data_IF_233157374422
#
_entry.id   IF_233157374422
#
_cell.length_a   1.000
_cell.length_b   1.000
_cell.length_c   1.000
_cell.angle_alpha   90.00
_cell.angle_beta   90.00
_cell.angle_gamma   90.00
#
_symmetry.space_group_name_H-M   'P 1'
#
loop_
_entity.id
_entity.type
_entity.pdbx_description
1 polymer ?
#
# COMPACT_ATOMS: atom_id res chain seq x y z
N UNK A 1 -7.80 4.93 -43.23
CA UNK A 1 -7.14 5.55 -43.01
C UNK A 1 -5.76 6.27 -43.66
N UNK A 2 -5.17 7.03 -43.92
CA UNK A 2 -4.19 7.38 -44.22
C UNK A 2 -2.83 6.58 -43.61
N UNK A 3 -2.00 6.76 -43.88
CA UNK A 3 -0.80 6.76 -43.03
C UNK A 3 -0.25 7.68 -41.95
N UNK A 4 -0.31 8.88 -42.52
CA UNK A 4 -0.18 10.03 -41.10
C UNK A 4 -1.16 9.89 -40.37
N UNK A 5 -2.27 9.62 -40.29
CA UNK A 5 -3.73 9.63 -39.63
C UNK A 5 -3.69 8.50 -38.25
N UNK A 6 -2.93 7.60 -39.19
CA UNK A 6 -2.32 6.17 -38.02
C UNK A 6 -1.28 6.61 -37.37
N UNK A 7 -0.44 7.27 -37.75
CA UNK A 7 0.62 7.80 -36.87
C UNK A 7 -0.21 8.92 -35.80
N UNK A 8 -0.84 9.73 -36.30
CA UNK A 8 -1.07 11.01 -35.56
C UNK A 8 -2.20 10.09 -33.94
N UNK A 9 -2.95 9.44 -34.67
CA UNK A 9 -4.00 8.10 -33.26
C UNK A 9 -2.56 7.83 -32.53
N UNK A 10 -1.48 7.14 -32.99
CA UNK A 10 -0.94 5.86 -32.59
C UNK A 10 -0.32 7.12 -31.57
N UNK A 11 0.42 8.46 -31.57
CA UNK A 11 0.64 9.52 -30.88
C UNK A 11 -0.12 9.34 -29.67
N UNK A 12 -1.40 10.00 -30.45
CA UNK A 12 -2.33 10.30 -29.35
C UNK A 12 -2.91 9.36 -27.97
N UNK A 13 -2.62 8.03 -28.68
CA UNK A 13 -3.13 7.26 -27.50
C UNK A 13 -1.84 6.88 -26.65
N UNK A 14 -0.42 6.77 -27.49
CA UNK A 14 0.91 7.00 -26.61
C UNK A 14 0.82 7.68 -25.46
N UNK A 15 0.05 9.13 -26.21
CA UNK A 15 0.16 10.03 -24.90
C UNK A 15 -0.77 10.05 -23.95
N UNK A 16 -1.39 9.81 -24.24
CA UNK A 16 -3.29 9.56 -23.62
C UNK A 16 -2.47 7.76 -22.39
N UNK A 17 -2.26 7.33 -23.02
CA UNK A 17 -1.37 5.79 -22.14
C UNK A 17 -0.41 6.81 -21.33
N UNK A 18 0.52 7.43 -21.54
CA UNK A 18 1.52 7.88 -20.95
C UNK A 18 1.12 9.08 -19.81
N UNK A 19 0.23 10.12 -20.07
CA UNK A 19 -0.54 10.52 -18.84
C UNK A 19 -1.25 10.26 -18.37
N UNK A 20 -1.74 8.87 -18.31
CA UNK A 20 -2.89 8.19 -17.29
C UNK A 20 -1.40 7.23 -16.23
N UNK A 21 -0.09 7.34 -16.62
CA UNK A 21 0.50 6.85 -16.01
C UNK A 21 1.20 8.00 -14.96
N UNK A 22 1.58 9.06 -15.69
CA UNK A 22 2.38 10.53 -15.21
C UNK A 22 1.22 11.00 -14.14
N UNK A 23 0.09 10.88 -14.33
CA UNK A 23 -0.37 12.35 -13.33
C UNK A 23 -0.63 11.36 -11.62
N UNK A 24 0.18 10.03 -11.39
CA UNK A 24 0.11 9.69 -10.40
C UNK A 24 1.34 9.72 -9.72
N UNK A 25 2.15 10.28 -10.20
CA UNK A 25 3.91 10.68 -10.11
C UNK A 25 3.93 11.92 -9.31
N UNK A 26 2.97 12.95 -10.17
CA UNK A 26 2.64 14.20 -9.73
C UNK A 26 2.08 14.32 -7.55
N UNK A 27 1.30 13.30 -7.76
CA UNK A 27 0.84 13.39 -6.41
C UNK A 27 1.34 13.41 -4.94
N UNK A 28 1.13 13.85 -3.79
CA UNK A 28 1.68 13.17 -2.65
C UNK A 28 1.46 11.95 -1.99
N UNK A 29 1.61 10.82 -3.11
CA UNK A 29 1.77 9.68 -2.57
C UNK A 29 2.90 9.13 -1.45
N UNK A 30 4.26 10.00 -2.12
CA UNK A 30 5.41 9.61 -1.19
C UNK A 30 5.62 9.83 0.42
N UNK A 31 4.54 11.30 0.69
CA UNK A 31 4.58 11.55 1.76
C UNK A 31 3.09 11.21 2.85
N UNK A 32 2.26 10.38 1.85
CA UNK A 32 1.56 9.69 2.36
C UNK A 32 2.21 8.30 2.99
N UNK A 33 2.77 7.62 1.99
CA UNK A 33 3.63 6.84 2.50
C UNK A 33 4.20 6.72 3.44
N UNK A 34 5.19 7.73 3.51
CA UNK A 34 5.79 7.73 4.51
C UNK A 34 5.50 8.09 6.12
N UNK A 35 4.36 8.91 6.25
CA UNK A 35 3.17 8.78 7.43
C UNK A 35 2.89 7.64 7.78
N UNK A 36 2.13 6.79 6.61
CA UNK A 36 1.68 5.53 6.77
C UNK A 36 2.76 4.51 7.47
N UNK A 37 3.76 4.94 6.86
CA UNK A 37 4.83 3.76 7.04
C UNK A 37 4.63 3.75 9.37
N UNK A 38 4.90 5.45 9.84
CA UNK A 38 4.49 5.56 10.89
C UNK A 38 3.37 4.94 12.51
N UNK A 39 2.08 5.21 11.40
CA UNK A 39 0.88 5.21 12.10
C UNK A 39 1.00 3.64 11.80
N UNK A 40 0.98 2.77 10.67
CA UNK A 40 1.28 1.14 10.83
C UNK A 40 2.25 0.78 11.58
N UNK A 41 3.44 1.38 11.24
CA UNK A 41 4.47 0.77 12.35
C UNK A 41 3.87 1.01 13.86
N UNK A 42 3.72 1.95 13.96
CA UNK A 42 2.49 2.06 15.57
C UNK A 42 1.67 0.86 15.74
N UNK A 43 0.84 0.69 14.55
CA UNK A 43 -0.40 -0.02 14.94
C UNK A 43 0.36 -1.74 14.77
N UNK A 44 1.01 -1.91 14.23
CA UNK A 44 1.73 -3.22 14.12
C UNK A 44 2.73 -3.55 15.41
N UNK A 45 3.16 -2.38 16.12
CA UNK A 45 4.06 -2.40 17.22
C UNK A 45 3.08 -2.52 18.09
N UNK A 46 1.93 -2.42 18.11
CA UNK A 46 0.79 -1.72 19.21
C UNK A 46 0.04 -3.53 19.47
N UNK A 47 -0.31 -3.84 18.10
CA UNK A 47 -0.20 -5.65 18.02
C UNK A 47 0.74 -6.16 19.09
N UNK A 48 1.51 -6.02 18.53
CA UNK A 48 2.67 -7.06 19.17
C UNK A 48 2.78 -7.38 20.77
N UNK A 49 2.47 -6.03 21.03
CA UNK A 49 2.57 -5.56 22.39
C UNK A 49 1.83 -6.44 23.10
N UNK A 50 0.01 -6.03 22.63
CA UNK A 50 -0.90 -6.94 22.54
C UNK A 50 -0.79 -8.35 23.00
N UNK A 51 -0.23 -8.58 21.57
CA UNK A 51 0.24 -10.32 21.72
C UNK A 51 0.60 -10.49 22.90
N UNK A 52 2.02 -9.55 23.42
CA UNK A 52 3.14 -10.58 24.16
C UNK A 52 2.26 -10.10 25.38
N UNK A 53 1.24 -9.27 25.84
CA UNK A 53 0.64 -9.40 27.16
C UNK A 53 -0.33 -10.27 26.81
N UNK A 54 -0.72 -11.18 26.70
CA UNK A 54 -1.29 -12.38 26.44
C UNK A 54 -2.92 -11.54 25.68
N UNK A 55 -3.31 -10.72 25.44
CA UNK A 55 -4.38 -10.46 25.03
C UNK A 55 -5.09 -11.35 23.69
N UNK A 56 -5.67 -12.20 23.34
CA UNK A 56 -6.29 -13.22 22.64
C UNK A 56 -7.38 -12.92 22.28
N UNK A 57 -8.63 -11.84 22.63
CA UNK A 57 -9.53 -11.76 22.15
C UNK A 57 -9.52 -10.88 20.89
N UNK A 58 -10.45 -10.60 20.29
CA UNK A 58 -10.91 -9.62 19.53
C UNK A 58 -10.62 -8.10 19.53
N UNK A 59 -11.28 -7.73 20.75
CA UNK A 59 -11.71 -6.67 21.22
C UNK A 59 -10.66 -5.23 21.55
N UNK A 60 -9.35 -5.45 21.70
CA UNK A 60 -7.87 -4.86 22.04
C UNK A 60 -7.38 -4.47 20.64
N UNK A 61 -7.60 -5.34 19.80
CA UNK A 61 -6.94 -5.39 18.28
C UNK A 61 -7.75 -4.53 17.37
N UNK A 62 -9.51 -4.61 17.43
CA UNK A 62 -10.01 -4.04 17.02
C UNK A 62 -10.39 -2.40 17.33
N UNK A 63 -10.14 -2.55 18.75
CA UNK A 63 -9.82 -0.84 19.17
C UNK A 63 -8.82 0.00 18.96
N UNK A 64 -7.41 -0.67 18.78
CA UNK A 64 -6.45 -0.22 18.16
C UNK A 64 -6.37 0.12 16.68
N UNK A 65 -6.44 -0.64 15.98
CA UNK A 65 -7.00 -0.54 13.93
C UNK A 65 -8.07 0.52 14.25
N UNK A 66 -9.06 0.66 14.94
CA UNK A 66 -10.37 1.59 14.86
C UNK A 66 -10.04 3.02 15.08
N UNK A 67 -8.78 2.97 15.73
CA UNK A 67 -7.65 4.65 15.64
C UNK A 67 -6.97 4.63 14.59
N UNK A 68 -6.34 3.33 14.17
CA UNK A 68 -5.28 3.57 13.31
C UNK A 68 -5.78 3.90 11.82
N UNK A 69 -6.68 3.16 11.31
CA UNK A 69 -7.17 3.10 10.00
C UNK A 69 -8.08 4.48 9.63
N UNK A 70 -8.61 5.08 10.65
CA UNK A 70 -9.39 6.26 10.23
C UNK A 70 -8.33 7.51 10.10
N UNK A 71 -7.52 7.67 11.05
CA UNK A 71 -5.92 8.27 10.87
C UNK A 71 -5.34 8.35 9.34
N UNK A 72 -5.00 7.30 9.17
CA UNK A 72 -4.53 6.82 7.53
C UNK A 72 -5.89 7.34 6.68
N UNK A 73 -7.03 7.30 7.06
CA UNK A 73 -8.16 7.74 5.75
C UNK A 73 -7.87 9.18 5.96
N UNK A 74 -8.04 9.90 6.86
CA UNK A 74 -7.80 11.13 7.32
C UNK A 74 -6.67 11.96 6.25
N UNK A 75 -5.35 11.34 7.06
CA UNK A 75 -4.24 12.00 6.47
C UNK A 75 -4.21 11.72 4.64
N UNK A 76 -5.00 10.62 4.39
CA UNK A 76 -5.11 10.29 2.70
C UNK A 76 -6.03 11.56 2.01
N UNK A 77 -7.16 11.85 2.69
CA UNK A 77 -8.28 12.63 2.18
C UNK A 77 -7.66 14.19 2.19
N UNK A 78 -6.41 14.44 3.12
CA UNK A 78 -6.21 15.58 3.60
C UNK A 78 -5.00 16.03 3.23
N UNK A 79 -4.06 14.99 2.66
CA UNK A 79 -2.95 15.06 1.83
C UNK A 79 -3.45 15.30 0.29
N UNK A 80 -4.56 14.71 -0.19
CA UNK A 80 -5.10 14.71 -1.59
C UNK A 80 -5.87 15.94 -2.02
N UNK A 81 -6.60 16.58 -1.15
CA UNK A 81 -7.47 17.03 -1.21
C UNK A 81 -6.90 18.75 -2.62
N UNK A 82 -6.01 18.87 -2.35
CA UNK A 82 -5.04 19.86 -2.98
C UNK A 82 -4.41 19.60 -4.36
N UNK A 83 -4.78 18.14 -4.63
CA UNK A 83 -4.71 17.91 -6.07
C UNK A 83 -5.88 17.21 -6.99
N UNK A 84 -6.66 16.72 -5.62
CA UNK A 84 -8.24 15.88 -6.33
C UNK A 84 -9.08 16.89 -6.90
N UNK A 85 -8.56 17.78 -7.35
CA UNK A 85 -10.13 18.97 -8.42
C UNK A 85 -10.26 18.06 -9.89
N UNK A 86 -10.33 16.50 -9.81
CA UNK A 86 -10.35 15.81 -10.65
C UNK A 86 -10.69 14.36 -10.35
N UNK A 87 -11.62 13.61 -11.52
CA UNK A 87 -11.57 12.23 -11.64
C UNK A 87 -10.66 11.04 -10.67
N UNK A 88 -10.45 10.57 -9.43
CA UNK A 88 -9.00 9.26 -9.43
C UNK A 88 -9.04 9.11 -10.79
N UNK A 89 -7.54 9.15 -10.83
CA UNK A 89 -6.74 8.02 -12.04
C UNK A 89 -6.67 6.63 -12.02
N UNK A 90 -7.02 6.11 -12.58
CA UNK A 90 -7.07 4.59 -13.17
C UNK A 90 -5.64 3.78 -11.84
N UNK A 91 -4.62 3.75 -12.03
CA UNK A 91 -3.46 3.89 -10.77
C UNK A 91 -3.64 4.08 -9.92
N UNK A 92 -4.65 5.22 -9.26
CA UNK A 92 -4.78 5.50 -8.03
C UNK A 92 -6.27 4.63 -7.34
N UNK A 93 -7.15 4.38 -8.24
CA UNK A 93 -8.20 3.27 -8.00
C UNK A 93 -7.70 1.80 -8.03
N UNK A 94 -6.57 1.58 -8.75
CA UNK A 94 -6.23 0.18 -8.61
C UNK A 94 -5.45 -0.15 -7.02
N UNK A 95 -4.38 1.34 -6.79
CA UNK A 95 -3.84 0.76 -5.53
C UNK A 95 -4.98 1.27 -4.74
N UNK A 96 -5.82 1.86 -4.69
CA UNK A 96 -6.91 1.76 -3.57
C UNK A 96 -7.63 0.35 -3.46
N UNK A 97 -8.01 -0.76 -4.35
CA UNK A 97 -8.57 -1.41 -4.56
C UNK A 97 -7.44 -2.43 -3.89
N UNK A 98 -6.35 -2.36 -4.22
CA UNK A 98 -5.11 -3.62 -3.66
C UNK A 98 -5.28 -3.48 -2.39
N UNK A 99 -4.99 -2.22 -1.85
CA UNK A 99 -4.86 -2.40 -0.29
C UNK A 99 -6.41 -2.43 0.68
N UNK A 100 -7.33 -2.22 -0.16
CA UNK A 100 -8.48 -2.35 0.47
C UNK A 100 -8.81 -3.71 0.46
N UNK A 101 -8.51 -4.59 -0.64
CA UNK A 101 -8.72 -6.23 -0.79
C UNK A 101 -7.90 -6.36 -0.06
N UNK A 102 -6.43 -6.26 0.27
CA UNK A 102 -5.81 -6.91 1.17
C UNK A 102 -6.09 -6.26 2.85
N UNK A 103 -6.70 -5.19 3.46
CA UNK A 103 -7.69 -5.46 4.31
C UNK A 103 -8.30 -5.95 4.69
N UNK A 104 -9.30 -5.88 4.02
CA UNK A 104 -10.60 -6.95 3.89
C UNK A 104 -10.27 -8.89 3.87
N UNK A 105 -9.21 -9.08 3.61
CA UNK A 105 -9.00 -10.78 3.38
C UNK A 105 -7.96 -10.31 4.93
N UNK A 106 -7.46 -9.82 5.48
CA UNK A 106 -6.89 -9.84 6.81
C UNK A 106 -8.12 -9.79 7.97
N UNK A 107 -9.33 -9.27 7.77
CA UNK A 107 -10.50 -8.82 8.80
C UNK A 107 -10.63 -10.36 8.51
N UNK A 108 -11.01 -11.25 7.18
CA UNK A 108 -11.78 -11.96 6.66
C UNK A 108 -11.07 -13.59 7.52
N UNK A 109 -9.45 -12.99 7.33
CA UNK A 109 -8.73 -14.08 8.10
C UNK A 109 -8.67 -14.29 10.00
N UNK A 110 -8.93 -13.13 10.30
CA UNK A 110 -9.14 -13.29 11.91
C UNK A 110 -10.56 -12.99 12.45
N UNK A 111 -11.93 -13.43 11.33
CA UNK A 111 -13.09 -13.93 10.95
C UNK A 111 -12.89 -15.03 11.25
N UNK A 112 -12.56 -16.10 10.49
CA UNK A 112 -11.99 -17.21 9.95
C UNK A 112 -11.56 -18.04 11.50
N UNK A 113 -10.38 -17.44 11.44
CA UNK A 113 -9.55 -18.11 13.14
C UNK A 113 -10.69 -17.75 14.23
N UNK A 114 -11.00 -17.06 14.38
CA UNK A 114 -12.31 -16.64 15.39
C UNK A 114 -13.35 -18.11 15.72
N UNK A 115 -14.35 -18.21 14.62
CA UNK A 115 -14.67 -19.11 13.96
C UNK A 115 -14.33 -20.23 14.52
N UNK A 116 -13.22 -20.76 14.14
CA UNK A 116 -12.43 -21.83 14.02
C UNK A 116 -12.01 -22.03 15.76
N UNK A 117 -12.10 -21.54 16.56
CA UNK A 117 -11.46 -21.58 17.75
C UNK A 117 -9.84 -21.15 18.00
N UNK A 118 -9.10 -20.56 16.60
CA UNK A 118 -7.83 -20.88 17.07
C UNK A 118 -7.65 -19.74 18.06
N UNK A 119 -6.44 -19.94 18.90
CA UNK A 119 -5.81 -19.15 19.81
C UNK A 119 -5.52 -17.85 19.19
N UNK A 120 -5.28 -18.26 17.69
CA UNK A 120 -4.08 -16.83 16.95
C UNK A 120 -5.22 -16.29 16.17
N UNK A 121 -6.19 -15.06 16.75
CA UNK A 121 -6.79 -14.37 15.44
C UNK A 121 -5.79 -13.96 14.05
N UNK A 122 -4.71 -13.06 14.18
CA UNK A 122 -3.84 -12.94 13.26
C UNK A 122 -2.68 -14.32 13.49
N UNK A 123 -2.17 -14.61 12.32
CA UNK A 123 -1.16 -15.07 11.62
C UNK A 123 -0.02 -14.61 11.32
N UNK A 124 0.77 -13.78 11.46
CA UNK A 124 1.93 -12.68 11.01
C UNK A 124 2.17 -13.42 9.71
N UNK A 125 2.16 -14.81 9.43
CA UNK A 125 2.68 -15.60 8.32
C UNK A 125 1.48 -15.09 7.10
N UNK A 126 0.42 -15.16 7.31
CA UNK A 126 -0.58 -14.86 6.15
C UNK A 126 -0.77 -13.90 6.17
N UNK A 127 -0.73 -12.83 6.98
CA UNK A 127 -0.64 -11.31 7.04
C UNK A 127 0.81 -11.20 6.00
N UNK A 128 1.99 -11.76 5.74
CA UNK A 128 3.11 -11.74 4.80
C UNK A 128 2.53 -11.96 3.26
N UNK A 129 1.57 -13.18 3.58
CA UNK A 129 1.12 -13.48 2.22
C UNK A 129 0.40 -13.19 1.30
N UNK A 130 -0.62 -12.17 1.91
CA UNK A 130 -1.61 -11.38 1.73
C UNK A 130 -1.04 -9.89 1.26
N UNK A 131 0.45 -9.77 2.01
CA UNK A 131 0.50 -8.84 1.91
C UNK A 131 1.66 -8.91 0.09
N UNK A 132 2.22 -9.89 0.37
CA UNK A 132 3.09 -10.29 -0.88
C UNK A 132 2.37 -10.32 -2.23
N UNK A 133 1.14 -10.85 -2.16
CA UNK A 133 0.05 -10.78 -3.18
C UNK A 133 -0.08 -9.52 -3.51
N UNK A 134 -0.32 -8.34 -2.14
CA UNK A 134 -0.74 -7.02 -2.81
C UNK A 134 0.84 -6.65 -3.45
N UNK A 135 1.60 -6.88 -3.09
CA UNK A 135 3.64 -6.03 -3.61
C UNK A 135 3.53 -6.55 -5.14
N UNK A 136 2.85 -7.92 -5.75
CA UNK A 136 2.77 -8.63 -6.82
C UNK A 136 2.03 -7.89 -7.53
N UNK A 137 0.69 -7.42 -7.32
CA UNK A 137 -0.53 -6.75 -8.13
C UNK A 137 0.86 -5.53 -8.26
N UNK A 138 1.08 -5.01 -7.38
CA UNK A 138 1.75 -3.24 -7.75
C UNK A 138 3.13 -3.61 -8.50
N UNK A 139 4.02 -4.85 -8.83
CA UNK A 139 4.84 -4.73 -9.61
C UNK A 139 4.07 -4.81 -10.79
N UNK A 140 3.03 -5.85 -10.81
CA UNK A 140 2.51 -5.61 -12.74
C UNK A 140 1.94 -4.23 -12.83
N UNK A 141 1.23 -3.30 -11.65
CA UNK A 141 1.01 -2.05 -12.34
C UNK A 141 2.46 -0.67 -11.80
N UNK A 142 2.90 -0.82 -11.14
CA UNK A 142 4.31 0.00 -10.65
C UNK A 142 5.47 -0.14 -11.15
N UNK A 143 5.76 -0.79 -11.30
CA UNK A 143 7.15 -1.79 -11.71
C UNK A 143 7.73 -2.20 -11.29
N UNK A 144 8.78 -3.56 -11.74
CA UNK A 144 9.41 -4.68 -11.31
C UNK A 144 9.82 -4.41 -9.78
N UNK A 145 10.18 -3.03 -9.33
CA UNK A 145 10.79 -2.90 -7.73
C UNK A 145 9.72 -3.42 -6.76
N UNK A 146 8.60 -3.25 -7.46
CA UNK A 146 7.59 -3.67 -6.33
C UNK A 146 6.95 -5.12 -5.77
N UNK A 147 8.14 -6.32 -7.03
CA UNK A 147 8.02 -7.86 -7.26
C UNK A 147 9.31 -8.05 -6.11
N UNK A 148 10.46 -7.13 -5.65
CA UNK A 148 11.22 -7.51 -4.64
C UNK A 148 10.92 -7.35 -3.74
N UNK A 149 9.47 -6.47 -3.21
CA UNK A 149 9.26 -6.46 -2.31
C UNK A 149 8.33 -7.89 -2.05
N UNK A 150 7.22 -8.33 -2.82
CA UNK A 150 6.65 -9.06 -2.74
C UNK A 150 7.69 -10.51 -2.46
N UNK A 151 8.67 -10.85 -3.18
CA UNK A 151 9.27 -12.11 -2.48
C UNK A 151 9.65 -11.79 -1.30
N UNK A 152 10.29 -10.88 -0.87
CA UNK A 152 10.61 -10.26 0.97
C UNK A 152 9.59 -10.80 1.58
N UNK A 153 8.65 -10.52 1.14
CA UNK A 153 7.27 -11.12 2.64
C UNK A 153 6.75 -12.15 2.12
N UNK A 154 6.64 -13.09 0.86
CA UNK A 154 6.97 -14.50 0.71
C UNK A 154 8.02 -15.17 1.16
N UNK A 155 9.25 -14.79 1.35
CA UNK A 155 10.16 -15.74 2.07
C UNK A 155 10.14 -15.39 3.58
N UNK A 156 9.47 -13.89 4.09
CA UNK A 156 8.86 -14.08 5.73
C UNK A 156 7.88 -14.70 6.51
N UNK A 157 6.83 -14.72 4.64
CA UNK A 157 5.60 -15.59 5.66
C UNK A 157 5.98 -17.37 6.03
N UNK A 158 7.09 -17.45 4.93
CA UNK A 158 7.99 -19.12 5.72
C UNK A 158 8.58 -19.06 7.19
N UNK A 159 9.17 -18.27 7.36
CA UNK A 159 10.14 -17.60 8.07
C UNK A 159 9.19 -17.21 9.51
N UNK A 160 8.49 -16.93 9.34
CA UNK A 160 6.96 -16.00 10.65
C UNK A 160 6.42 -17.18 10.54
N UNK A 161 5.88 -18.54 9.53
CA UNK A 161 5.23 -20.00 10.22
C UNK A 161 6.11 -20.69 11.19
N UNK A 162 7.29 -20.26 11.66
CA UNK A 162 8.26 -21.21 12.18
C UNK A 162 8.53 -20.49 13.26
N UNK A 163 8.01 -19.22 13.47
CA UNK A 163 8.76 -18.12 14.86
C UNK A 163 7.47 -17.43 14.87
N UNK A 164 6.40 -17.74 15.39
CA UNK A 164 4.85 -16.63 15.46
C UNK A 164 4.81 -15.46 16.17
N UNK A 165 5.84 -16.31 17.28
CA UNK A 165 6.07 -14.88 18.78
C UNK A 165 6.31 -13.81 18.34
N UNK A 166 7.46 -14.24 17.67
CA UNK A 166 7.92 -12.16 16.79
C UNK A 166 7.45 -11.96 15.74
N UNK A 167 6.63 -12.56 15.17
CA UNK A 167 5.51 -12.44 14.16
C UNK A 167 5.18 -10.99 13.54
N UNK A 168 4.63 -10.55 14.58
CA UNK A 168 4.11 -9.14 14.42
C UNK A 168 4.85 -7.93 14.58
N UNK A 169 6.10 -8.57 15.26
CA UNK A 169 7.15 -7.04 15.23
C UNK A 169 8.03 -7.19 13.68
N UNK A 170 8.41 -8.50 13.47
CA UNK A 170 9.37 -8.74 12.08
C UNK A 170 8.00 -7.97 11.10
N UNK A 171 6.88 -8.38 11.11
CA UNK A 171 6.00 -7.95 10.19
C UNK A 171 5.57 -6.34 10.45
N UNK A 172 5.38 -5.69 11.15
CA UNK A 172 5.48 -4.49 11.43
C UNK A 172 7.05 -3.75 11.20
N UNK A 173 8.04 -4.23 11.40
CA UNK A 173 9.16 -3.30 11.28
C UNK A 173 9.18 -3.44 9.61
N UNK A 174 9.27 -4.57 8.60
CA UNK A 174 9.37 -4.96 7.49
C UNK A 174 8.18 -3.83 6.73
N UNK A 175 7.37 -3.87 7.44
CA UNK A 175 5.98 -3.33 6.63
C UNK A 175 6.54 -1.42 6.58
N UNK A 176 7.04 -1.52 7.97
CA UNK A 176 7.66 0.16 7.85
C UNK A 176 8.27 0.45 6.99
N UNK A 177 9.64 -0.39 7.30
CA UNK A 177 10.53 -0.06 5.99
C UNK A 177 10.07 0.19 4.50
N UNK A 178 9.16 -0.79 4.26
CA UNK A 178 8.61 -0.93 2.63
C UNK A 178 7.96 0.39 2.33
N UNK A 179 7.00 1.11 3.64
CA UNK A 179 6.24 1.90 3.29
C UNK A 179 7.14 3.28 3.71
N UNK A 180 8.54 3.52 3.91
CA UNK A 180 9.02 4.63 4.67
C UNK A 180 9.98 4.86 3.32
N UNK A 181 10.91 3.84 2.39
CA UNK A 181 11.68 3.80 1.55
C UNK A 181 10.65 3.74 0.42
N UNK A 182 9.81 2.72 0.05
CA UNK A 182 8.89 3.12 -0.70
C UNK A 182 8.55 4.50 -1.19
N UNK A 183 7.81 5.44 0.24
CA UNK A 183 7.42 6.62 0.14
C UNK A 183 8.45 7.82 -0.28
N UNK A 184 9.53 7.59 0.15
CA UNK A 184 11.06 8.33 0.06
C UNK A 184 11.47 8.42 -1.46
N UNK A 185 10.93 6.72 -1.86
CA UNK A 185 11.66 6.79 -3.64
C UNK A 185 10.43 7.97 -4.50
N UNK A 186 9.22 7.58 -3.88
CA UNK A 186 8.13 8.52 -4.80
C UNK A 186 7.99 10.12 -4.25
N UNK A 187 8.53 10.49 -3.43
CA UNK A 187 8.72 11.72 -2.78
C UNK A 187 9.63 12.23 -3.59
N UNK A 188 11.02 11.55 -3.88
CA UNK A 188 12.39 12.37 -4.74
C UNK A 188 11.78 12.20 -5.80
N UNK A 189 11.51 11.38 -6.29
CA UNK A 189 10.76 11.17 -7.95
C UNK A 189 10.00 12.32 -8.42
N UNK A 190 9.27 12.33 -7.51
CA UNK A 190 8.09 13.68 -7.54
C UNK A 190 8.63 15.69 -7.47
N UNK A 191 9.61 15.44 -6.62
CA UNK A 191 10.35 16.41 -6.04
C UNK A 191 11.57 16.88 -7.40
N UNK A 192 12.44 15.68 -8.07
CA UNK A 192 12.69 15.88 -9.36
C UNK A 192 11.74 16.65 -10.63
N UNK A 193 11.22 15.91 -10.61
CA UNK A 193 9.65 15.76 -11.53
C UNK A 193 9.34 17.65 -11.63
N UNK A 194 8.71 17.80 -10.24
CA UNK A 194 8.72 19.39 -9.89
C UNK A 194 9.85 20.61 -10.67
N UNK A 195 11.21 20.02 -10.15
CA UNK A 195 12.32 20.93 -10.61
C UNK A 195 12.73 20.79 -11.77
N UNK A 196 12.63 20.05 -12.95
CA UNK A 196 12.78 19.75 -14.21
C UNK A 196 11.37 20.65 -15.15
N UNK A 197 10.73 21.10 -14.33
CA UNK A 197 9.33 21.69 -15.16
C UNK A 197 8.10 21.05 -15.37
N UNK A 198 7.70 19.96 -15.00
CA UNK A 198 6.79 19.26 -14.99
C UNK A 198 5.33 19.53 -14.95
N UNK A 199 5.38 20.87 -14.65
CA UNK A 199 3.61 21.14 -14.36
C UNK A 199 3.13 21.30 -15.93
N UNK A 200 3.24 20.96 -17.12
CA UNK A 200 2.49 20.71 -18.04
C UNK A 200 1.60 19.49 -18.18
N UNK A 201 0.86 19.35 -17.33
CA UNK A 201 -0.19 18.66 -17.81
C UNK A 201 -1.55 19.41 -17.48
N UNK A 202 -1.53 19.69 -19.17
CA UNK A 202 -3.47 20.20 -19.60
C UNK A 202 -3.20 19.96 -21.12
N UNK A 203 -4.71 19.38 -21.53
CA UNK A 203 -5.94 19.83 -20.28
C UNK A 203 -6.74 18.25 -20.60
N UNK A 204 -7.94 18.31 -19.54
CA UNK A 204 -9.32 17.58 -19.67
C UNK A 204 -9.34 16.52 -20.18
#
# INVERSE_FOLDING_TARGET
MNREEAAEALQLLRRVVTQARDDTALQNWGVIWILHAFTNGGGFLGTHLLFQQGYRTPGPFILLWALVIPLNLVTIFWLQRKEAAGVRSFIERQVWSIWTTCMGGMVLVALANWMMGLDLLFMPSVGCILIAMSFSVMGALMGRAWYAAAVIYALAALGLARMPEVGFGVLGGMWFITQLTGGLLLHRARRKRLATGGVQARLV
#
